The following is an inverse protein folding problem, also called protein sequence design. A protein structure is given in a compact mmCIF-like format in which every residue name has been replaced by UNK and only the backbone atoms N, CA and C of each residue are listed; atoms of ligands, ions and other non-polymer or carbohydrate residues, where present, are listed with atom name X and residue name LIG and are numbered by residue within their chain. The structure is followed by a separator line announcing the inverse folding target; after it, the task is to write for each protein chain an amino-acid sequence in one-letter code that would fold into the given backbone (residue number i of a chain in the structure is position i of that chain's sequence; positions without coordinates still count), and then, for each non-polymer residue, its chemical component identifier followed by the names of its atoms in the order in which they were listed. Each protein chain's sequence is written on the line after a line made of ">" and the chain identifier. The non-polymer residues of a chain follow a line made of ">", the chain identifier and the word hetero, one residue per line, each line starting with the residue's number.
data_IF_346058725710
#
_entry.id   IF_346058725710
#
_cell.length_a   1.000
_cell.length_b   1.000
_cell.length_c   1.000
_cell.angle_alpha   90.00
_cell.angle_beta   90.00
_cell.angle_gamma   90.00
#
_symmetry.space_group_name_H-M   'P 1'
#
loop_
_entity.id
_entity.type
_entity.pdbx_description
1 polymer ?
#
# COMPACT_ATOMS: atom_id res chain seq x y z
N UNK A 1 28.12 -5.43 3.56
CA UNK A 1 27.79 -5.22 2.38
C UNK A 1 26.58 -5.60 2.15
N UNK A 2 25.86 -3.99 2.08
CA UNK A 2 24.25 -3.97 1.51
C UNK A 2 23.54 -5.03 0.90
N UNK A 3 22.59 -5.36 0.93
CA UNK A 3 21.58 -5.99 0.19
C UNK A 3 21.55 -4.79 -0.99
N UNK A 4 21.95 -5.71 -2.31
CA UNK A 4 22.05 -4.69 -3.63
C UNK A 4 20.32 -3.75 -3.45
N UNK A 5 19.82 -2.93 -3.81
CA UNK A 5 18.88 -1.57 -3.80
C UNK A 5 18.46 -1.13 -2.73
N UNK A 6 18.98 -1.03 -1.73
CA UNK A 6 18.66 -0.77 -0.26
C UNK A 6 19.28 0.50 -0.15
N UNK A 7 20.04 0.76 -1.15
CA UNK A 7 20.44 2.44 -1.01
C UNK A 7 19.49 3.27 -1.31
N UNK A 8 18.61 3.11 -2.79
CA UNK A 8 17.18 4.06 -3.06
C UNK A 8 16.57 3.58 -2.18
N UNK A 9 15.79 2.55 -1.32
CA UNK A 9 14.98 2.75 -0.61
C UNK A 9 15.07 3.89 0.93
N UNK A 10 16.67 4.27 1.59
CA UNK A 10 17.15 5.16 2.44
C UNK A 10 17.62 6.49 1.80
N UNK A 11 17.57 6.57 0.59
CA UNK A 11 17.57 8.07 0.30
C UNK A 11 16.06 8.48 0.00
N UNK A 12 15.35 7.42 -0.13
CA UNK A 12 13.41 7.85 0.06
C UNK A 12 13.40 8.49 1.70
N UNK A 13 13.96 7.31 2.26
CA UNK A 13 13.82 7.32 3.33
C UNK A 13 14.04 8.71 4.00
N UNK A 14 14.90 9.25 3.60
CA UNK A 14 15.98 10.36 4.49
C UNK A 14 15.18 11.57 3.85
N UNK A 15 14.97 11.35 2.18
CA UNK A 15 13.92 12.49 2.13
C UNK A 15 12.73 13.06 2.48
N UNK A 16 12.13 12.16 2.43
CA UNK A 16 10.57 11.81 3.03
C UNK A 16 10.50 12.57 4.43
N UNK A 17 11.50 12.06 5.42
CA UNK A 17 11.17 12.14 6.80
C UNK A 17 12.58 13.41 7.24
N UNK A 18 13.00 14.54 6.04
CA UNK A 18 13.22 15.24 5.82
C UNK A 18 13.44 16.13 7.19
N UNK A 19 12.10 16.37 7.42
CA UNK A 19 12.07 17.37 8.64
C UNK A 19 11.79 16.54 10.23
N UNK A 20 11.83 15.20 10.42
CA UNK A 20 12.06 14.54 11.58
C UNK A 20 13.51 13.95 11.96
N UNK A 21 13.86 14.75 13.14
CA UNK A 21 15.29 14.29 13.21
C UNK A 21 15.66 13.62 14.43
N UNK A 22 14.37 12.98 14.51
CA UNK A 22 14.86 11.08 15.20
C UNK A 22 14.81 10.27 14.12
N UNK A 23 13.47 10.41 13.12
CA UNK A 23 13.75 9.45 12.11
C UNK A 23 14.39 8.52 11.50
N UNK A 24 15.65 9.88 11.09
CA UNK A 24 16.96 9.00 10.56
C UNK A 24 17.95 7.40 11.30
N UNK A 25 17.51 7.79 12.75
CA UNK A 25 18.32 6.71 13.24
C UNK A 25 17.94 5.29 13.24
N UNK A 26 16.24 5.47 12.74
CA UNK A 26 15.37 4.28 13.29
C UNK A 26 14.50 4.12 12.18
N UNK A 27 15.29 3.42 11.22
CA UNK A 27 14.31 3.13 9.60
C UNK A 27 12.47 2.07 9.87
N UNK A 28 12.83 1.89 11.18
CA UNK A 28 11.12 1.12 11.57
C UNK A 28 10.53 2.11 12.26
N UNK A 29 11.05 3.21 12.74
CA UNK A 29 9.99 3.98 13.57
C UNK A 29 9.25 3.40 14.53
N UNK A 30 10.09 2.74 15.76
CA UNK A 30 9.78 2.16 16.93
C UNK A 30 9.28 4.21 17.51
N UNK A 31 10.31 4.93 17.64
CA UNK A 31 10.19 6.36 18.14
C UNK A 31 9.12 7.02 17.68
N UNK A 32 7.92 7.83 18.35
CA UNK A 32 7.89 9.21 18.01
C UNK A 32 7.94 10.19 17.03
N UNK A 33 7.41 10.55 16.09
CA UNK A 33 8.13 11.47 14.65
C UNK A 33 8.27 12.68 15.52
N UNK A 34 9.41 13.88 15.41
CA UNK A 34 9.87 14.90 16.14
C UNK A 34 10.05 15.94 15.09
N UNK A 35 10.45 16.58 15.05
CA UNK A 35 10.49 17.90 14.69
C UNK A 35 12.01 18.46 15.00
N UNK A 36 13.18 19.03 14.98
CA UNK A 36 14.51 19.12 15.30
C UNK A 36 14.08 19.96 16.64
N UNK A 37 13.24 20.83 16.75
CA UNK A 37 12.90 20.98 18.23
C UNK A 37 12.05 20.64 19.37
N UNK A 38 11.85 18.65 19.04
CA UNK A 38 11.29 17.85 19.69
C UNK A 38 9.85 18.05 19.66
N UNK A 39 9.15 19.18 18.62
CA UNK A 39 8.05 19.03 18.82
C UNK A 39 7.19 18.16 17.91
N UNK A 40 6.18 17.34 18.81
CA UNK A 40 5.46 15.76 18.22
C UNK A 40 4.94 16.38 16.53
N UNK A 41 5.56 15.66 15.54
CA UNK A 41 5.15 15.54 14.60
C UNK A 41 4.18 14.47 13.92
N UNK A 42 3.08 14.68 13.11
CA UNK A 42 2.19 13.64 12.55
C UNK A 42 2.38 12.75 12.15
N UNK A 43 2.33 11.40 12.35
CA UNK A 43 3.58 10.23 11.92
C UNK A 43 3.42 10.12 10.55
N UNK A 44 4.55 10.01 9.52
CA UNK A 44 4.70 9.39 8.28
C UNK A 44 4.56 7.87 8.12
N UNK A 45 3.57 7.36 7.42
CA UNK A 45 4.23 5.74 7.54
C UNK A 45 4.54 5.63 6.12
N UNK A 46 6.11 5.71 6.01
CA UNK A 46 6.97 5.36 5.26
C UNK A 46 7.90 5.12 5.64
N UNK A 47 8.46 3.75 5.76
CA UNK A 47 10.12 3.12 6.34
C UNK A 47 10.17 1.58 5.98
N UNK A 48 10.31 1.18 6.87
CA UNK A 48 10.63 -0.06 6.76
C UNK A 48 9.52 -1.55 7.60
N UNK A 49 8.52 -0.93 7.63
CA UNK A 49 7.09 -1.42 8.32
C UNK A 49 6.37 -1.36 7.30
N UNK A 50 6.62 -0.96 5.64
CA UNK A 50 6.05 -1.18 4.73
C UNK A 50 6.16 -2.31 4.05
N UNK A 51 7.45 -2.91 3.55
CA UNK A 51 7.92 -4.22 2.89
C UNK A 51 9.85 -3.80 2.98
N UNK A 52 9.85 -5.15 2.66
CA UNK A 52 11.40 -5.19 2.35
C UNK A 52 12.14 -4.07 1.64
N UNK A 53 13.22 -3.82 1.61
CA UNK A 53 13.75 -1.93 1.05
C UNK A 53 14.74 -3.51 0.23
N UNK A 54 14.31 -3.74 -0.59
CA UNK A 54 14.95 -4.58 -2.32
C UNK A 54 13.56 -4.45 -3.34
N UNK A 55 13.87 -4.98 -4.83
CA UNK A 55 12.73 -5.17 -5.62
C UNK A 55 11.95 -6.01 -5.03
N UNK A 56 10.84 -5.80 -5.50
CA UNK A 56 9.23 -7.04 -4.71
C UNK A 56 8.68 -7.34 -5.73
N UNK A 57 7.99 -8.66 -6.01
CA UNK A 57 7.12 -8.41 -7.22
C UNK A 57 5.53 -8.22 -7.18
N UNK A 58 5.39 -7.29 -6.03
CA UNK A 58 4.06 -6.94 -6.41
C UNK A 58 4.28 -5.36 -4.80
N UNK A 59 3.69 -4.45 -5.81
CA UNK A 59 3.16 -2.93 -4.78
C UNK A 59 1.95 -2.94 -4.72
N UNK A 60 1.38 -2.75 -3.88
CA UNK A 60 0.32 -2.50 -3.03
C UNK A 60 -0.14 -1.09 -2.78
N UNK A 61 -1.16 -0.28 -3.65
CA UNK A 61 -1.12 1.33 -3.10
C UNK A 61 -2.38 1.46 -2.87
N UNK A 62 -2.73 2.09 -1.42
CA UNK A 62 -3.58 2.01 -0.75
C UNK A 62 -4.15 3.87 -0.85
N UNK A 63 -4.92 4.27 0.11
CA UNK A 63 -5.58 5.56 -0.21
C UNK A 63 -4.76 6.56 0.93
N UNK A 64 -4.72 6.48 2.36
CA UNK A 64 -4.25 6.93 3.65
C UNK A 64 -4.16 6.20 4.44
N UNK A 65 -3.10 6.18 5.63
CA UNK A 65 -3.46 5.99 6.65
C UNK A 65 -4.77 6.10 7.66
N UNK A 66 -5.23 4.82 8.03
CA UNK A 66 -6.62 4.96 8.85
C UNK A 66 -5.62 4.70 10.59
N UNK A 67 -7.30 5.50 11.05
CA UNK A 67 -6.88 5.27 12.80
C UNK A 67 -7.91 4.11 13.43
N UNK A 68 -8.60 3.52 12.80
CA UNK A 68 -9.43 2.18 13.15
C UNK A 68 -11.02 2.80 13.71
N UNK A 69 -11.15 3.98 13.31
CA UNK A 69 -12.41 4.40 13.86
C UNK A 69 -12.60 5.40 14.68
N UNK A 70 -11.34 5.54 15.18
CA UNK A 70 -11.09 7.12 16.12
C UNK A 70 -11.30 8.21 16.05
N UNK A 71 -11.64 8.42 14.73
CA UNK A 71 -11.44 10.36 14.53
C UNK A 71 -9.95 10.68 15.06
N UNK A 72 -8.93 9.59 14.59
CA UNK A 72 -7.37 10.19 14.81
C UNK A 72 -6.90 10.34 16.23
N UNK A 73 -7.75 9.47 17.12
CA UNK A 73 -7.01 9.20 18.60
C UNK A 73 -7.22 7.74 19.06
N UNK A 74 -7.72 6.80 17.63
CA UNK A 74 -7.43 5.06 18.21
C UNK A 74 -6.13 5.07 18.29
N UNK A 75 -5.33 3.91 18.94
CA UNK A 75 -4.18 3.48 19.33
C UNK A 75 -4.11 2.68 17.60
N UNK A 76 -4.96 1.80 17.23
CA UNK A 76 -5.20 1.25 15.94
C UNK A 76 -5.00 1.83 14.62
N UNK A 77 -4.63 1.38 13.67
CA UNK A 77 -4.74 1.74 12.44
C UNK A 77 -3.25 2.11 11.99
N UNK A 78 -2.66 2.66 10.93
CA UNK A 78 -1.49 3.20 10.27
C UNK A 78 -0.55 4.32 10.97
N UNK A 79 -2.10 5.14 11.42
CA UNK A 79 -1.59 5.88 12.23
C UNK A 79 -0.70 6.48 13.42
N UNK A 80 -1.41 5.30 14.05
CA UNK A 80 -0.92 4.50 15.88
C UNK A 80 0.30 3.58 15.46
N UNK A 81 0.20 3.27 14.30
CA UNK A 81 1.22 1.34 14.38
C UNK A 81 2.09 1.81 13.03
N UNK A 82 2.14 2.44 12.58
CA UNK A 82 3.19 2.82 11.08
C UNK A 82 3.00 1.77 10.33
N UNK A 83 2.46 1.25 10.47
CA UNK A 83 2.12 -0.08 10.02
C UNK A 83 0.79 -0.05 8.63
N UNK A 84 1.43 -0.24 7.15
CA UNK A 84 0.15 -0.02 6.21
C UNK A 84 -1.06 -0.86 6.65
N UNK A 85 -1.98 -0.33 6.63
CA UNK A 85 -3.02 -1.44 7.27
C UNK A 85 -3.20 -2.05 8.22
N UNK A 86 -2.33 -1.63 8.97
CA UNK A 86 -2.00 -2.02 10.32
C UNK A 86 -3.38 -1.86 11.65
N UNK A 87 -4.10 -3.36 11.71
CA UNK A 87 -4.69 -3.25 12.88
C UNK A 87 -6.52 -2.73 13.02
N UNK A 88 -7.04 -2.35 11.59
CA UNK A 88 -7.97 -2.03 10.98
C UNK A 88 -8.96 -3.19 10.33
N UNK A 89 -10.06 -3.22 9.98
CA UNK A 89 -10.71 -4.38 9.20
C UNK A 89 -10.32 -4.18 7.61
N UNK A 90 -9.57 -3.03 7.08
CA UNK A 90 -9.51 -3.00 6.18
C UNK A 90 -7.59 -3.89 6.37
N UNK A 91 -6.89 -3.78 7.09
CA UNK A 91 -5.53 -4.98 7.35
C UNK A 91 -6.45 -6.07 7.48
N UNK A 92 -7.51 -6.38 7.74
CA UNK A 92 -7.67 -7.92 8.07
C UNK A 92 -8.02 -8.43 6.72
N UNK A 93 -9.22 -7.72 5.98
CA UNK A 93 -9.20 -7.70 4.10
C UNK A 93 -7.77 -7.91 3.54
N UNK A 94 -6.91 -7.17 3.76
CA UNK A 94 -5.49 -7.20 3.37
C UNK A 94 -4.87 -8.75 3.13
N UNK A 95 -5.05 -9.12 4.30
CA UNK A 95 -3.89 -10.14 4.71
C UNK A 95 -4.89 -11.46 4.23
N UNK A 96 -6.44 -11.67 4.07
CA UNK A 96 -6.84 -12.37 3.39
C UNK A 96 -6.97 -12.69 1.93
N UNK A 97 -6.76 -11.25 1.43
CA UNK A 97 -6.17 -11.23 -0.21
C UNK A 97 -4.74 -11.67 -0.48
N UNK A 98 -3.98 -11.20 0.70
CA UNK A 98 -2.08 -11.62 0.35
C UNK A 98 -2.37 -13.40 0.32
N UNK A 99 -2.97 -13.82 1.51
CA UNK A 99 -2.40 -15.17 1.62
C UNK A 99 -3.36 -15.73 0.16
N UNK A 100 -4.51 -15.62 -0.10
CA UNK A 100 -5.25 -16.36 -1.08
C UNK A 100 -4.29 -16.35 -2.55
N UNK A 101 -3.02 -15.20 -2.11
CA UNK A 101 -2.45 -15.94 -3.80
C UNK A 101 -0.73 -15.90 -2.75
N UNK A 102 -1.04 -16.71 -2.25
CA UNK A 102 0.55 -17.10 -1.19
C UNK A 102 1.59 -15.88 -1.23
N UNK A 103 1.05 -14.68 -0.85
CA UNK A 103 1.54 -13.51 -0.53
C UNK A 103 1.62 -12.83 1.07
N UNK A 104 2.83 -12.72 1.35
CA UNK A 104 2.86 -12.09 2.66
C UNK A 104 3.70 -10.20 3.09
N UNK A 105 3.40 -9.39 3.82
CA UNK A 105 3.63 -8.37 3.73
C UNK A 105 5.31 -8.43 3.99
N UNK A 106 6.15 -9.51 4.57
CA UNK A 106 7.71 -9.62 3.84
C UNK A 106 8.17 -9.88 2.73
N UNK A 107 6.93 -9.90 1.93
CA UNK A 107 7.20 -10.33 0.32
C UNK A 107 6.95 -9.00 -0.24
N UNK A 108 6.48 -8.16 0.21
CA UNK A 108 5.50 -7.39 -0.83
C UNK A 108 5.76 -5.61 -0.07
N UNK A 109 5.30 -4.55 -1.24
CA UNK A 109 5.69 -3.51 -0.78
C UNK A 109 4.35 -3.22 -0.16
N UNK A 110 3.79 -2.35 0.43
CA UNK A 110 2.81 -1.48 1.04
C UNK A 110 2.64 -0.03 0.83
N UNK A 111 2.40 1.23 -0.10
CA UNK A 111 2.61 2.28 0.27
C UNK A 111 1.35 2.98 0.06
N UNK A 112 0.89 4.46 0.52
CA UNK A 112 -0.26 4.97 0.37
C UNK A 112 -0.18 6.53 -0.49
N UNK A 113 -1.10 6.34 -1.35
CA UNK A 113 -0.95 7.76 -2.19
C UNK A 113 -1.22 8.82 -1.42
N UNK A 114 -1.48 8.98 -0.32
CA UNK A 114 -1.09 9.90 1.05
C UNK A 114 -0.48 9.13 2.25
N UNK A 115 0.45 9.47 2.88
CA UNK A 115 1.41 8.89 3.90
C UNK A 115 1.34 9.24 5.23
N UNK A 116 0.34 10.17 5.04
CA UNK A 116 0.22 10.83 6.75
C UNK A 116 -1.45 10.66 6.95
N UNK A 117 -1.76 10.75 8.27
CA UNK A 117 -3.39 10.75 8.38
C UNK A 117 -4.26 11.93 7.90
N UNK A 118 -4.95 11.75 7.02
CA UNK A 118 -6.23 12.83 6.58
C UNK A 118 -6.17 13.77 7.40
N UNK A 119 -6.19 15.37 7.27
CA UNK A 119 -6.34 16.37 8.06
C UNK A 119 -8.40 16.14 9.18
N UNK A 120 -8.83 15.34 8.51
CA UNK A 120 -10.50 15.37 8.44
C UNK A 120 -10.05 14.08 9.48
N UNK A 121 -9.00 13.49 10.32
CA UNK A 121 -8.61 12.18 10.88
C UNK A 121 -9.49 11.39 10.23
N UNK A 122 -8.72 11.00 9.25
CA UNK A 122 -9.02 9.27 8.86
C UNK A 122 -9.74 9.58 7.13
N UNK A 123 -10.20 8.27 6.30
CA UNK A 123 -10.86 8.32 5.55
C UNK A 123 -10.11 8.48 3.89
N UNK A 124 -10.37 8.92 2.79
CA UNK A 124 -9.91 9.16 1.36
C UNK A 124 -9.53 10.82 1.50
N UNK A 125 -8.42 11.28 1.84
CA UNK A 125 -7.49 12.08 1.57
C UNK A 125 -7.96 13.11 1.07
N UNK A 126 -7.42 14.49 0.75
CA UNK A 126 -7.54 15.36 -0.26
C UNK A 126 -7.25 15.15 -1.35
N UNK A 127 -7.56 15.99 -2.70
CA UNK A 127 -6.36 15.87 -3.93
C UNK A 127 -5.35 16.98 -3.38
N UNK A 128 -5.64 17.97 -2.82
CA UNK A 128 -4.31 18.65 -2.26
C UNK A 128 -3.27 18.34 -1.57
N UNK A 129 -4.10 17.50 -0.47
CA UNK A 129 -3.21 17.07 0.67
C UNK A 129 -2.46 15.81 -0.33
N UNK A 130 -2.79 15.32 -1.39
CA UNK A 130 -1.75 14.20 -2.15
C UNK A 130 -1.25 15.22 -2.66
N UNK A 131 -1.34 15.99 -3.31
CA UNK A 131 -0.21 17.11 -3.91
C UNK A 131 0.41 18.29 -3.35
N UNK A 132 0.44 17.85 -2.07
CA UNK A 132 0.75 19.03 -0.86
C UNK A 132 2.94 18.19 -0.82
N UNK A 133 3.68 19.06 -0.42
CA UNK A 133 5.01 18.20 -0.33
C UNK A 133 4.99 17.64 0.95
N UNK A 134 5.90 16.91 1.04
CA UNK A 134 6.64 15.59 1.80
C UNK A 134 8.25 15.89 2.24
N UNK A 135 8.57 16.01 3.20
CA UNK A 135 9.87 16.32 3.52
C UNK A 135 10.67 16.96 2.54
N UNK A 136 11.24 16.24 1.64
CA UNK A 136 11.89 17.11 0.35
C UNK A 136 11.32 16.81 -0.92
N UNK A 137 10.33 15.83 -0.65
CA UNK A 137 9.52 15.67 -2.05
C UNK A 137 8.42 16.96 -2.65
N UNK A 138 8.57 17.25 -4.14
CA UNK A 138 7.46 17.96 -4.02
C UNK A 138 6.07 17.66 -3.57
N UNK A 139 5.86 17.15 -3.70
CA UNK A 139 4.21 15.84 -3.74
C UNK A 139 4.19 14.33 -3.04
N UNK A 140 3.29 14.06 -2.81
CA UNK A 140 3.18 12.36 -2.14
C UNK A 140 3.15 12.07 -3.20
N UNK A 141 2.74 11.65 -4.66
CA UNK A 141 2.75 11.31 -6.17
C UNK A 141 4.20 11.25 -6.25
N UNK A 142 5.40 12.20 -5.88
CA UNK A 142 6.21 12.08 -6.39
C UNK A 142 7.37 11.34 -5.30
N UNK A 143 7.16 11.12 -4.30
CA UNK A 143 7.23 10.03 -3.32
C UNK A 143 6.77 8.95 -3.69
N UNK A 144 5.18 8.47 -4.45
CA UNK A 144 4.96 7.13 -4.84
C UNK A 144 6.04 7.23 -5.79
N UNK A 145 5.76 8.11 -7.08
CA UNK A 145 6.99 7.60 -8.45
C UNK A 145 8.39 7.08 -7.82
N UNK A 146 9.26 7.50 -6.79
CA UNK A 146 10.53 6.74 -6.81
C UNK A 146 10.55 5.22 -5.36
N UNK A 147 9.45 4.98 -4.97
CA UNK A 147 9.12 3.85 -4.01
C UNK A 147 8.77 3.07 -5.51
N UNK A 148 8.27 3.35 -6.59
CA UNK A 148 8.12 2.63 -7.64
C UNK A 148 9.32 1.72 -8.66
N UNK A 149 10.11 2.94 -8.71
CA UNK A 149 11.02 3.33 -9.34
C UNK A 149 12.14 2.08 -8.32
N UNK A 150 11.58 2.16 -6.60
CA UNK A 150 12.86 1.43 -5.96
C UNK A 150 12.71 0.04 -5.81
N UNK A 151 11.56 -0.23 -6.00
CA UNK A 151 10.22 -1.61 -5.70
C UNK A 151 10.69 -2.86 -6.86
N UNK A 152 10.51 -1.92 -7.78
CA UNK A 152 10.58 -2.66 -9.18
C UNK A 152 9.65 -3.49 -9.31
N UNK A 153 8.46 -3.01 -9.32
CA UNK A 153 7.83 -3.83 -9.04
C UNK A 153 7.24 -4.72 -10.62
N UNK A 154 6.85 -6.14 -10.37
CA UNK A 154 5.85 -7.22 -11.93
C UNK A 154 4.58 -6.77 -11.81
N UNK A 155 3.64 -5.96 -11.17
CA UNK A 155 2.70 -5.86 -10.89
C UNK A 155 2.26 -4.77 -9.55
N UNK A 156 1.60 -3.99 -9.59
CA UNK A 156 1.09 -3.06 -8.95
C UNK A 156 -0.70 -3.12 -8.99
N UNK A 157 -1.01 -2.94 -7.63
CA UNK A 157 -2.14 -3.01 -7.23
C UNK A 157 -2.58 -1.95 -6.62
N UNK A 158 -3.74 -1.21 -7.50
CA UNK A 158 -4.19 -0.07 -6.83
C UNK A 158 -5.62 -0.45 -6.06
N UNK A 159 -5.25 0.42 -4.88
CA UNK A 159 -6.91 -0.39 -3.98
C UNK A 159 -7.69 1.01 -3.73
N UNK A 160 -8.14 0.97 -4.87
CA UNK A 160 -10.04 2.09 -4.54
C UNK A 160 -9.32 2.90 -5.64
N UNK A 161 -10.12 3.88 -5.13
CA UNK A 161 -9.84 5.12 -6.69
C UNK A 161 -9.40 5.98 -6.31
N UNK A 162 -8.54 6.20 -5.39
CA UNK A 162 -7.64 7.53 -5.06
C UNK A 162 -6.30 6.53 -5.05
N UNK A 163 -5.92 5.72 -4.68
CA UNK A 163 -4.95 5.15 -5.04
C UNK A 163 -4.78 4.95 -6.84
N UNK A 164 -5.72 4.75 -7.50
CA UNK A 164 -5.46 4.52 -8.95
C UNK A 164 -5.30 5.74 -9.48
N UNK A 165 -5.66 6.91 -8.91
CA UNK A 165 -5.76 8.15 -9.61
C UNK A 165 -4.45 8.73 -9.12
N UNK A 166 -3.67 8.56 -8.25
CA UNK A 166 -2.33 8.77 -7.62
C UNK A 166 -1.45 7.93 -8.48
N UNK A 167 -1.29 6.90 -8.49
CA UNK A 167 -0.51 5.97 -9.18
C UNK A 167 -0.62 6.43 -11.02
N UNK A 168 -1.51 7.06 -11.62
CA UNK A 168 -1.74 7.64 -12.35
C UNK A 168 -0.65 8.79 -12.61
N UNK A 169 -1.13 9.80 -11.54
CA UNK A 169 -0.49 11.04 -11.43
C UNK A 169 0.74 11.00 -11.08
N UNK A 170 1.68 9.78 -10.79
CA UNK A 170 2.91 9.30 -10.39
C UNK A 170 3.90 9.06 -11.09
N UNK A 171 3.16 8.10 -12.44
CA UNK A 171 3.74 7.70 -13.59
C UNK A 171 4.45 8.93 -14.74
N UNK A 172 3.30 10.04 -14.87
CA UNK A 172 3.17 11.21 -15.58
C UNK A 172 3.54 12.31 -15.10
N UNK A 173 4.14 12.45 -13.75
CA UNK A 173 4.09 13.58 -12.98
C UNK A 173 3.02 14.56 -13.35
N UNK A 174 1.72 14.43 -13.35
CA UNK A 174 1.32 15.32 -13.48
C UNK A 174 0.70 16.37 -12.37
N UNK A 175 0.00 17.58 -12.74
CA UNK A 175 0.20 18.64 -11.65
C UNK A 175 -1.60 18.26 -10.82
N UNK A 176 -2.18 17.61 -11.48
CA UNK A 176 -3.42 16.97 -10.68
C UNK A 176 -3.66 15.46 -10.98
N UNK A 177 -4.51 14.98 -9.99
CA UNK A 177 -5.28 14.00 -9.73
C UNK A 177 -6.23 13.43 -11.30
N UNK A 178 -6.09 12.73 -12.26
CA UNK A 178 -7.18 12.58 -12.99
C UNK A 178 -8.43 12.09 -12.36
N UNK A 179 -8.97 12.71 -13.48
CA UNK A 179 -11.11 12.21 -13.51
C UNK A 179 -10.91 10.35 -13.36
N UNK A 180 -11.65 9.78 -12.96
CA UNK A 180 -12.23 8.42 -13.08
C UNK A 180 -12.47 7.94 -14.57
N UNK A 181 -13.26 9.18 -15.16
CA UNK A 181 -13.63 8.94 -16.64
C UNK A 181 -12.84 9.10 -17.44
N UNK A 182 -11.21 10.01 -17.11
CA UNK A 182 -9.86 9.45 -18.00
C UNK A 182 -9.28 9.00 -17.77
N UNK A 183 -9.70 7.48 -16.62
CA UNK A 183 -9.04 7.11 -16.12
C UNK A 183 -9.32 5.30 -17.19
N UNK A 184 -10.95 5.72 -16.92
CA UNK A 184 -11.79 4.50 -17.98
C UNK A 184 -11.61 4.79 -19.18
N UNK A 185 -11.49 6.04 -20.42
CA UNK A 185 -11.31 6.59 -21.23
C UNK A 185 -9.53 5.84 -21.68
N UNK A 186 -8.74 5.67 -20.73
CA UNK A 186 -7.71 4.98 -20.73
C UNK A 186 -7.30 3.47 -21.07
N UNK A 187 -8.93 2.88 -20.73
CA UNK A 187 -8.77 1.16 -20.96
C UNK A 187 -8.63 0.73 -19.39
N UNK A 188 -8.79 1.81 -18.13
CA UNK A 188 -8.71 0.84 -16.91
C UNK A 188 -9.82 0.49 -16.55
N UNK A 189 -9.97 -0.89 -16.23
CA UNK A 189 -11.40 -1.13 -15.63
C UNK A 189 -10.95 -2.00 -14.18
N UNK A 190 -12.30 -1.93 -12.99
CA UNK A 190 -11.84 -2.63 -12.04
C UNK A 190 -11.67 -3.98 -12.42
N UNK A 191 -10.96 -4.96 -11.28
CA UNK A 191 -10.75 -6.55 -11.71
C UNK A 191 -10.31 -6.45 -12.29
N UNK A 192 -9.61 -6.29 -13.57
CA UNK A 192 -9.16 -6.17 -14.59
C UNK A 192 -7.42 -6.25 -14.18
N UNK A 193 -6.62 -6.77 -15.33
CA UNK A 193 -4.94 -6.39 -15.20
C UNK A 193 -5.65 -5.67 -16.75
N UNK A 194 -4.57 -4.42 -16.07
CA UNK A 194 -4.10 -3.12 -17.78
C UNK A 194 -2.92 -3.14 -17.85
N UNK A 195 -2.69 -3.54 -19.12
CA UNK A 195 -1.00 -3.04 -19.25
C UNK A 195 -0.79 -1.31 -18.76
N UNK A 196 0.44 -0.47 -18.33
CA UNK A 196 0.49 0.52 -17.91
C UNK A 196 0.41 1.55 -18.93
N UNK A 197 -0.82 2.38 -18.83
CA UNK A 197 -1.53 3.13 -19.77
C UNK A 197 -0.13 3.99 -20.26
N UNK A 198 -0.19 4.43 -21.62
CA UNK A 198 0.47 5.53 -22.11
C UNK A 198 0.63 6.59 -22.02
N UNK A 199 -0.47 6.64 -21.79
CA UNK A 199 -1.28 8.49 -20.91
C UNK A 199 -0.45 8.87 -20.05
N UNK A 200 -0.30 7.47 -19.14
CA UNK A 200 0.02 7.65 -17.50
C UNK A 200 1.74 7.22 -17.32
N UNK A 201 2.60 7.80 -18.13
CA UNK A 201 3.99 7.24 -18.39
C UNK A 201 4.88 8.42 -18.96
N UNK A 202 5.41 9.58 -18.66
CA UNK A 202 6.44 10.38 -18.87
C UNK A 202 7.66 9.71 -19.31
N UNK A 203 8.49 10.66 -20.29
CA UNK A 203 9.66 10.21 -20.60
C UNK A 203 10.79 9.66 -19.72
N UNK A 204 10.42 10.87 -18.38
CA UNK A 204 11.57 10.90 -17.70
C UNK A 204 11.43 9.27 -16.94
N UNK A 205 10.35 9.22 -16.77
CA UNK A 205 9.88 7.72 -16.06
C UNK A 205 9.85 6.46 -16.53
N UNK A 206 9.89 6.46 -17.62
CA UNK A 206 10.47 5.74 -18.24
C UNK A 206 11.78 5.51 -18.65
N UNK A 207 12.57 6.45 -18.79
CA UNK A 207 14.41 6.58 -18.30
C UNK A 207 14.85 6.25 -17.50
N UNK A 208 14.37 6.40 -16.33
CA UNK A 208 14.78 5.93 -15.07
C UNK A 208 14.35 4.66 -14.58
N UNK A 209 12.88 3.78 -15.14
CA UNK A 209 13.04 2.60 -14.94
C UNK A 209 13.44 1.67 -15.99
N UNK A 210 13.85 2.03 -17.51
CA UNK A 210 15.20 1.48 -17.53
C UNK A 210 16.48 1.16 -17.27
N UNK A 211 16.93 2.58 -16.61
CA UNK A 211 18.06 2.50 -16.07
C UNK A 211 18.25 1.72 -15.03
N UNK A 212 17.26 0.93 -14.39
CA UNK A 212 17.50 0.28 -13.17
C UNK A 212 16.70 -1.28 -13.36
N UNK A 213 16.18 -1.43 -14.40
CA UNK A 213 15.53 -2.92 -14.97
C UNK A 213 15.32 -3.08 -16.81
N UNK A 214 15.49 -3.64 -17.02
CA UNK A 214 15.38 -4.34 -18.38
C UNK A 214 14.06 -5.01 -18.61
N UNK A 215 13.16 -5.16 -17.45
CA UNK A 215 12.01 -5.48 -16.93
C UNK A 215 10.80 -4.68 -17.80
N UNK A 216 9.71 -4.99 -18.84
CA UNK A 216 8.65 -4.14 -19.12
C UNK A 216 8.08 -3.51 -17.35
N UNK A 217 7.60 -2.20 -18.27
CA UNK A 217 6.58 -1.61 -17.03
C UNK A 217 5.39 -2.39 -16.59
N UNK A 218 5.16 -2.46 -15.52
CA UNK A 218 4.45 -3.37 -14.38
C UNK A 218 2.58 -3.54 -14.89
N UNK A 219 2.33 -4.05 -15.43
CA UNK A 219 1.04 -3.81 -15.40
C UNK A 219 -0.27 -3.48 -14.55
N UNK A 220 -1.40 -2.71 -14.44
CA UNK A 220 -1.84 -2.58 -13.21
C UNK A 220 -3.15 -3.37 -13.08
N UNK A 221 -3.12 -3.70 -11.69
CA UNK A 221 -4.51 -4.08 -11.13
C UNK A 221 -5.12 -3.25 -10.36
N UNK A 222 -6.79 -2.91 -10.61
CA UNK A 222 -7.75 -2.03 -10.01
C UNK A 222 -8.60 -2.75 -9.14
N UNK A 223 -8.38 -2.59 -7.94
CA UNK A 223 -9.32 -3.20 -7.30
C UNK A 223 -10.10 -2.36 -5.55
N UNK A 224 -11.13 -2.77 -5.37
CA UNK A 224 -11.85 -2.31 -4.38
C UNK A 224 -11.09 -2.13 -3.18
N UNK A 225 -11.29 -0.92 -2.74
CA UNK A 225 -10.74 -0.64 -1.28
C UNK A 225 -10.86 -1.65 -0.13
N UNK A 226 -10.50 -1.88 0.28
CA UNK A 226 -10.38 -3.70 1.48
C UNK A 226 -11.19 -2.95 2.86
N UNK A 227 -11.56 -2.01 2.20
CA UNK A 227 -12.43 -0.89 3.77
C UNK A 227 -13.55 -1.84 4.22
N UNK A 228 -14.35 -1.45 5.78
CA UNK A 228 -15.17 -1.96 6.05
C UNK A 228 -16.56 -1.63 5.28
N UNK A 229 -16.25 -0.64 4.76
CA UNK A 229 -17.34 0.39 3.83
C UNK A 229 -17.52 -0.14 2.68
N UNK A 230 -16.64 -0.82 1.97
CA UNK A 230 -16.83 -1.91 0.95
C UNK A 230 -16.42 -3.59 0.91
N UNK A 231 -15.90 -4.07 2.27
CA UNK A 231 -16.01 -5.54 2.39
C UNK A 231 -16.14 -5.47 3.72
N UNK A 232 -16.67 -6.46 3.86
CA UNK A 232 -17.04 -6.99 5.79
C UNK A 232 -16.87 -8.32 6.02
N UNK A 233 -16.53 -8.96 6.74
CA UNK A 233 -16.24 -10.52 7.12
C UNK A 233 -17.75 -10.06 8.37
N UNK A 234 -18.23 -9.46 8.56
CA UNK A 234 -19.44 -8.94 9.63
C UNK A 234 -20.71 -8.64 8.89
N UNK A 235 -21.03 -8.83 7.65
CA UNK A 235 -21.98 -8.99 6.85
C UNK A 235 -22.39 -10.52 6.54
N UNK A 236 -23.32 -10.57 6.75
CA UNK A 236 -24.22 -11.69 6.12
C UNK A 236 -23.68 -12.39 4.39
N UNK A 237 -23.30 -13.72 4.36
CA UNK A 237 -22.74 -14.47 3.14
C UNK A 237 -23.35 -13.82 2.00
N UNK A 238 -24.58 -14.07 1.84
CA UNK A 238 -25.39 -12.89 0.94
C UNK A 238 -25.10 -11.95 0.34
N UNK A 239 -24.49 -11.15 1.16
CA UNK A 239 -24.43 -9.11 0.87
C UNK A 239 -23.07 -9.34 -0.27
N UNK A 240 -23.39 -8.08 -0.67
CA UNK A 240 -22.39 -7.45 -1.61
C UNK A 240 -21.24 -6.89 -0.89
N UNK A 241 -21.14 -6.66 0.32
CA UNK A 241 -19.83 -7.05 0.97
C UNK A 241 -19.04 -8.11 0.68
N UNK A 242 -19.80 -9.03 1.09
CA UNK A 242 -18.86 -10.41 0.67
C UNK A 242 -18.95 -10.93 -0.95
N UNK A 243 -19.77 -10.29 -1.70
CA UNK A 243 -19.47 -10.76 -3.05
C UNK A 243 -18.41 -9.64 -3.32
N UNK A 244 -17.77 -8.49 -3.42
CA UNK A 244 -17.18 -7.29 -3.60
C UNK A 244 -15.86 -8.49 -3.05
N UNK A 245 -15.73 -9.11 -1.76
CA UNK A 245 -14.32 -9.51 -1.10
C UNK A 245 -13.92 -10.77 -2.60
N UNK A 246 -15.05 -11.74 -2.54
CA UNK A 246 -14.91 -13.04 -3.56
C UNK A 246 -14.12 -12.02 -4.55
N UNK A 247 -15.16 -11.03 -5.05
CA UNK A 247 -14.01 -10.76 -6.93
C UNK A 247 -13.53 -9.81 -6.54
N UNK A 248 -12.94 -9.46 -5.40
CA UNK A 248 -11.71 -9.04 -5.33
C UNK A 248 -10.39 -9.93 -5.50
N UNK A 249 -10.62 -10.71 -4.41
CA UNK A 249 -10.03 -12.27 -4.45
C UNK A 249 -9.48 -13.16 -5.82
N UNK A 250 -10.51 -12.99 -6.47
CA UNK A 250 -10.51 -13.92 -7.62
C UNK A 250 -9.83 -13.03 -8.95
N UNK A 251 -9.92 -11.85 -8.65
CA UNK A 251 -9.21 -10.88 -9.88
C UNK A 251 -7.97 -10.68 -9.47
N UNK A 252 -7.46 -10.45 -8.19
CA UNK A 252 -5.80 -10.91 -7.67
C UNK A 252 -5.36 -12.16 -7.92
N UNK A 253 -6.39 -13.15 -7.64
CA UNK A 253 -5.47 -14.60 -8.03
C UNK A 253 -4.85 -14.53 -9.74
N UNK A 254 -6.03 -13.96 -10.37
CA UNK A 254 -6.04 -14.23 -11.78
C UNK A 254 -5.07 -12.82 -12.30
N UNK A 255 -4.14 -12.34 -11.80
CA UNK A 255 -3.42 -11.13 -12.01
C UNK A 255 -2.33 -11.93 -11.33
N UNK A 256 -2.52 -12.63 -10.67
CA UNK A 256 -0.83 -12.54 -9.94
C UNK A 256 -0.31 -14.02 -10.82
N UNK A 257 -1.70 -14.88 -11.26
CA UNK A 257 -0.82 -15.90 -12.35
C UNK A 257 -0.56 -15.50 -13.66
N UNK A 258 -0.98 -14.31 -13.90
CA UNK A 258 -0.77 -13.61 -15.23
C UNK A 258 0.39 -13.30 -15.38
N UNK A 259 0.87 -12.58 -14.42
CA UNK A 259 1.81 -11.44 -13.70
C UNK A 259 2.92 -12.14 -13.21
N UNK A 260 3.47 -13.01 -12.29
CA UNK A 260 3.88 -13.56 -11.82
C UNK A 260 3.74 -15.48 -11.99
N UNK A 261 3.64 -15.91 -13.47
CA UNK A 261 3.14 -17.49 -12.99
C UNK A 261 4.48 -18.10 -12.73
N UNK A 262 5.64 -18.24 -12.26
CA UNK A 262 5.86 -19.04 -11.33
C UNK A 262 5.71 -18.95 -10.01
N UNK A 263 4.87 -17.92 -9.59
CA UNK A 263 4.34 -18.04 -7.94
C UNK A 263 3.14 -18.71 -7.79
N UNK A 264 3.85 -19.47 -7.04
CA UNK A 264 2.59 -20.54 -6.68
C UNK A 264 1.33 -20.32 -6.14
N UNK A 265 -0.02 -20.74 -6.81
CA UNK A 265 -1.42 -19.77 -5.69
C UNK A 265 -1.66 -21.46 -5.14
N UNK A 266 -1.57 -20.86 -3.95
CA UNK A 266 -2.53 -21.68 -2.93
C UNK A 266 -3.75 -22.36 -2.96
N UNK A 267 -4.53 -23.51 -2.56
CA UNK A 267 -5.61 -23.64 -2.67
C UNK A 267 -6.04 -23.17 -1.26
N UNK A 268 -5.19 -23.53 0.08
CA UNK A 268 -5.79 -23.52 1.30
C UNK A 268 -4.69 -21.84 1.60
N UNK A 269 -5.37 -20.68 2.29
CA UNK A 269 -4.78 -19.48 3.01
C UNK A 269 -3.69 -19.98 4.08
N UNK A 270 -2.07 -19.91 3.50
CA UNK A 270 -1.49 -20.23 4.55
C UNK A 270 -1.53 -18.87 5.77
N UNK A 271 -0.84 -19.56 7.13
CA UNK A 271 -0.34 -19.20 7.72
C UNK A 271 0.16 -17.25 8.01
N UNK A 272 0.36 -16.15 8.06
CA UNK A 272 1.56 -15.41 8.06
C UNK A 272 2.84 -15.90 8.95
N UNK A 273 3.91 -15.25 8.08
CA UNK A 273 5.06 -15.93 8.96
C UNK A 273 5.48 -15.26 10.23
N UNK A 274 6.42 -16.21 11.07
CA UNK A 274 6.58 -15.71 11.73
C UNK A 274 8.12 -14.90 12.24
N UNK A 275 8.30 -13.84 11.22
CA UNK A 275 9.45 -13.17 10.89
C UNK A 275 9.06 -11.58 10.46
N UNK A 276 9.88 -11.01 10.75
CA UNK A 276 9.51 -9.25 9.57
C UNK A 276 8.75 -8.38 10.90
N UNK A 277 8.14 -8.50 9.82
CA UNK A 277 6.51 -7.78 10.44
C UNK A 277 5.65 -7.98 11.17
N UNK A 278 6.03 -9.62 11.39
CA UNK A 278 4.78 -9.79 11.84
C UNK A 278 5.70 -10.28 13.26
N UNK A 279 6.76 -9.74 13.42
CA UNK A 279 7.02 -10.00 14.82
C UNK A 279 7.20 -8.53 16.04
N UNK A 280 6.91 -7.75 15.49
CA UNK A 280 7.05 -6.31 15.50
C UNK A 280 6.15 -6.61 17.13
N UNK A 281 6.49 -5.81 18.35
CA UNK A 281 5.97 -5.97 19.36
C UNK A 281 3.96 -5.13 19.19
N UNK A 282 3.95 -4.18 18.55
CA UNK A 282 3.15 -3.94 17.98
C UNK A 282 2.18 -4.45 17.14
N UNK A 283 2.68 -5.21 16.29
CA UNK A 283 1.77 -6.56 15.74
C UNK A 283 1.40 -7.15 16.55
N UNK A 284 2.30 -7.99 17.38
CA UNK A 284 1.87 -9.16 17.99
C UNK A 284 0.71 -8.78 19.30
N UNK A 285 1.06 -7.73 19.78
CA UNK A 285 0.06 -7.40 20.88
C UNK A 285 -1.34 -6.93 20.35
N UNK A 286 -0.69 -5.51 19.52
CA UNK A 286 -2.47 -5.07 18.76
C UNK A 286 -3.31 -5.23 17.91
N UNK A 287 -1.96 -5.84 16.73
CA UNK A 287 -2.61 -6.30 15.19
C UNK A 287 -2.97 -7.38 15.30
N UNK A 288 -2.25 -8.28 15.60
CA UNK A 288 -2.84 -10.02 15.06
C UNK A 288 -3.78 -10.52 16.02
N UNK A 289 -4.04 -10.05 17.29
CA UNK A 289 -5.57 -10.68 17.81
C UNK A 289 -6.71 -10.32 16.92
N UNK A 290 -6.55 -9.22 17.09
CA UNK A 290 -7.99 -8.65 15.74
C UNK A 290 -7.69 -9.53 14.67
N UNK A 291 -6.88 -9.58 13.84
CA UNK A 291 -6.73 -9.91 12.22
C UNK A 291 -7.60 -11.49 12.37
N UNK A 292 -6.85 -12.17 13.59
CA UNK A 292 -7.25 -13.73 13.93
C UNK A 292 -8.51 -13.86 13.65
N UNK A 293 -9.09 -12.66 14.67
CA UNK A 293 -10.75 -12.83 14.86
C UNK A 293 -11.23 -12.46 13.78
N UNK A 294 -10.51 -11.17 12.68
CA UNK A 294 -11.41 -11.22 11.76
C UNK A 294 -11.29 -12.02 10.27
N UNK A 295 -9.91 -13.12 10.49
CA UNK A 295 -9.50 -13.99 9.79
C UNK A 295 -10.54 -15.60 10.04
N UNK A 296 -10.88 -15.81 11.26
CA UNK A 296 -11.59 -16.99 11.22
C UNK A 296 -13.06 -16.68 10.82
N UNK A 297 -13.43 -15.24 10.87
CA UNK A 297 -14.71 -15.05 10.46
C UNK A 297 -14.88 -14.92 8.60
N UNK A 298 -13.60 -14.71 8.07
CA UNK A 298 -13.81 -15.09 6.53
C UNK A 298 -13.17 -16.36 6.07
N UNK A 299 -13.08 -17.25 6.98
CA UNK A 299 -12.74 -18.58 6.97
C UNK A 299 -13.84 -19.10 6.64
N UNK A 300 -15.05 -18.61 7.44
CA UNK A 300 -16.29 -19.69 7.52
C UNK A 300 -17.32 -18.91 6.86
N UNK A 301 -16.69 -17.90 6.18
CA UNK A 301 -17.33 -17.64 4.70
C UNK A 301 -16.78 -18.47 3.12
N UNK A 302 -15.83 -19.46 3.65
CA UNK A 302 -15.32 -19.95 2.85
C UNK A 302 -14.44 -19.37 1.52
N UNK A 303 -13.56 -18.07 2.67
CA UNK A 303 -12.78 -17.23 1.81
C UNK A 303 -11.52 -17.62 2.65
#
# INVERSE_FOLDING_TARGET
>A
MLPPGEDAFRAIFRAAHADHATCHEDEWLHAPCRAPDGTPLPPLVWSRRNGPWHPVPVVFVGAAPGNAGGRGRGPLGAHGTRIPFGGDVAGANLEVLLGSVGLHRNGVFLVAAYNRLPARGGGEPTAAEILAPVGRYPSSVALLRDTLLACQPRLIVALGNVALRALAAAGAALPRLPTLGHLAAAGLTRGRLTPWPPAFQDAAFRRSWAARTDAPLPPWLWLYHPSAQTMSPLAAPHTAFVARMRATRDALRAAVATALPEHPLPDVRPLPPSDGIYVLPEWRERIAPRLAALDARWRALGL
#
